data_IF_140854772222
#
_entry.id   IF_140854772222
#
_cell.length_a   1.000
_cell.length_b   1.000
_cell.length_c   1.000
_cell.angle_alpha   90.00
_cell.angle_beta   90.00
_cell.angle_gamma   90.00
#
_symmetry.space_group_name_H-M   'P 1'
#
loop_
_entity.id
_entity.type
_entity.pdbx_description
1 polymer ?
#
# COMPACT_ATOMS: atom_id res chain seq x y z
N UNK A 1 -10.37 20.38 18.39
CA UNK A 1 -10.95 18.85 17.66
C UNK A 1 -9.64 18.02 16.90
N UNK A 2 -9.67 16.89 16.41
CA UNK A 2 -8.61 15.55 16.58
C UNK A 2 -8.11 15.32 15.06
N UNK A 3 -7.06 15.76 14.85
CA UNK A 3 -6.10 15.51 14.04
C UNK A 3 -5.73 14.43 13.49
N UNK A 4 -6.67 13.42 13.26
CA UNK A 4 -6.40 11.64 13.38
C UNK A 4 -7.23 11.39 12.19
N UNK A 5 -8.48 12.08 11.55
CA UNK A 5 -9.18 11.50 10.89
C UNK A 5 -9.54 12.12 9.28
N UNK A 6 -8.71 12.71 9.11
CA UNK A 6 -8.16 13.07 7.56
C UNK A 6 -6.80 12.78 6.61
N UNK A 7 -6.80 11.60 6.83
CA UNK A 7 -5.92 11.09 5.95
C UNK A 7 -5.91 10.21 5.09
N UNK A 8 -7.15 10.26 4.75
CA UNK A 8 -7.86 9.29 3.30
C UNK A 8 -8.86 10.07 2.61
N UNK A 9 -9.12 11.69 2.87
CA UNK A 9 -9.71 11.52 1.81
C UNK A 9 -9.36 12.35 0.90
N UNK A 10 -7.69 12.07 0.07
CA UNK A 10 -7.27 11.90 -0.78
C UNK A 10 -7.34 10.84 -1.68
N UNK A 11 -7.74 9.87 -1.09
CA UNK A 11 -8.06 8.66 -1.94
C UNK A 11 -9.50 8.67 -3.36
N UNK A 12 -10.28 9.38 -2.57
CA UNK A 12 -11.65 9.54 -3.42
C UNK A 12 -11.87 11.17 -3.96
N UNK A 13 -10.27 11.49 -4.64
CA UNK A 13 -10.35 12.68 -5.02
C UNK A 13 -10.81 12.03 -6.93
N UNK A 14 -11.67 13.00 -7.59
CA UNK A 14 -12.28 12.62 -8.81
C UNK A 14 -11.32 13.17 -10.15
N UNK A 15 -10.34 14.39 -9.95
CA UNK A 15 -9.28 14.66 -10.58
C UNK A 15 -7.95 13.71 -10.46
N UNK A 16 -8.14 13.24 -9.77
CA UNK A 16 -6.62 12.12 -9.41
C UNK A 16 -7.31 10.77 -10.28
N UNK A 17 -8.05 10.58 -11.04
CA UNK A 17 -8.08 10.03 -11.97
C UNK A 17 -7.43 10.10 -13.71
N UNK A 18 -6.07 9.75 -13.83
CA UNK A 18 -5.55 9.80 -14.12
C UNK A 18 -5.81 8.10 -14.54
N UNK A 19 -6.74 7.98 -15.79
CA UNK A 19 -7.41 6.53 -16.07
C UNK A 19 -5.95 5.40 -16.24
N UNK A 20 -4.93 5.85 -16.11
CA UNK A 20 -3.90 4.96 -15.98
C UNK A 20 -2.95 4.88 -14.70
N UNK A 21 -3.72 5.73 -13.53
CA UNK A 21 -2.60 5.02 -12.52
C UNK A 21 -3.61 4.56 -11.23
N UNK A 22 -3.78 3.15 -11.30
CA UNK A 22 -4.84 2.69 -10.48
C UNK A 22 -4.33 2.48 -9.00
N UNK A 23 -4.21 3.21 -7.96
CA UNK A 23 -3.29 3.02 -6.62
C UNK A 23 -4.07 1.36 -6.07
N UNK A 24 -3.08 0.49 -5.87
CA UNK A 24 -3.11 -0.71 -5.02
C UNK A 24 -3.21 -0.25 -3.51
N UNK A 25 -4.54 -0.12 -2.85
CA UNK A 25 -4.63 0.08 -1.20
C UNK A 25 -4.80 -0.82 -0.08
N UNK A 26 -3.95 -1.39 0.30
CA UNK A 26 -3.73 -2.96 1.25
C UNK A 26 -5.00 -2.06 2.69
N UNK A 27 -5.66 -3.07 2.31
CA UNK A 27 -6.50 -3.35 3.76
C UNK A 27 -5.50 -2.98 4.98
N UNK A 28 -6.51 -2.50 6.17
CA UNK A 28 -5.94 -2.28 7.36
C UNK A 28 -5.86 -3.12 8.58
N UNK A 29 -7.23 -4.12 8.33
CA UNK A 29 -7.44 -5.32 9.01
C UNK A 29 -6.49 -6.13 9.18
N UNK A 30 -5.44 -6.32 8.44
CA UNK A 30 -4.62 -7.79 8.77
C UNK A 30 -5.28 -8.68 7.83
N UNK A 31 -6.08 -8.85 7.24
CA UNK A 31 -7.08 -9.50 6.05
C UNK A 31 -6.04 -9.60 4.72
N UNK A 32 -5.41 -10.65 4.31
CA UNK A 32 -4.30 -11.19 3.44
C UNK A 32 -5.23 -10.52 2.03
N UNK A 33 -3.96 -10.28 1.48
CA UNK A 33 -4.21 -9.82 -0.09
C UNK A 33 -3.42 -10.58 -1.00
N UNK A 34 -3.91 -11.04 -1.86
CA UNK A 34 -2.63 -12.00 -2.93
C UNK A 34 -2.48 -11.02 -4.15
N UNK A 35 -1.43 -10.64 -4.80
CA UNK A 35 -1.04 -9.87 -5.72
C UNK A 35 0.07 -10.59 -6.33
N UNK A 36 0.73 -10.45 -7.50
CA UNK A 36 1.79 -10.70 -8.27
C UNK A 36 2.40 -8.88 -8.43
N UNK A 37 3.83 -9.33 -8.50
CA UNK A 37 4.42 -8.02 -9.00
C UNK A 37 5.04 -8.12 -10.40
N UNK A 38 4.94 -7.04 -11.11
CA UNK A 38 5.07 -7.03 -12.40
C UNK A 38 6.17 -6.53 -12.96
N UNK A 39 6.48 -5.58 -12.18
CA UNK A 39 7.90 -4.79 -12.41
C UNK A 39 8.46 -4.92 -10.93
N UNK A 40 10.05 -4.99 -10.37
CA UNK A 40 10.92 -4.41 -9.37
C UNK A 40 11.29 -3.51 -9.62
N UNK A 41 11.24 -2.75 -10.87
CA UNK A 41 11.87 -1.12 -10.99
C UNK A 41 10.54 -0.45 -10.38
N UNK A 42 11.07 0.63 -9.71
CA UNK A 42 10.27 1.82 -8.57
C UNK A 42 10.01 2.89 -9.90
N UNK A 43 8.86 3.33 -9.89
CA UNK A 43 8.08 4.00 -10.70
C UNK A 43 8.33 5.67 -9.69
N UNK A 44 8.58 6.44 -10.04
CA UNK A 44 8.55 8.05 -9.54
C UNK A 44 6.94 8.44 -9.73
N UNK A 45 6.40 8.75 -8.90
CA UNK A 45 5.11 9.90 -9.55
C UNK A 45 5.14 11.23 -8.63
N UNK A 46 5.12 11.91 -9.21
CA UNK A 46 4.77 13.41 -8.58
C UNK A 46 3.39 13.43 -7.80
N UNK A 47 2.91 13.84 -7.20
CA UNK A 47 1.67 14.59 -6.30
C UNK A 47 1.68 15.61 -5.65
N UNK A 48 0.78 16.82 -6.20
CA UNK A 48 0.70 18.10 -5.83
C UNK A 48 -0.01 18.01 -4.58
N UNK A 49 0.27 18.58 -3.49
CA UNK A 49 -0.58 18.43 -2.33
C UNK A 49 -1.21 19.99 -1.77
N UNK A 50 -2.52 19.21 -1.65
CA UNK A 50 -3.71 19.96 -1.00
C UNK A 50 -4.07 20.55 0.23
N UNK A 51 -3.79 21.73 0.65
CA UNK A 51 -4.22 22.00 1.72
C UNK A 51 -5.45 21.31 2.42
N UNK A 52 -5.97 22.05 3.58
CA UNK A 52 -7.17 21.66 4.91
C UNK A 52 -7.96 21.88 3.61
N UNK A 53 -8.56 22.85 3.00
CA UNK A 53 -9.58 23.92 2.38
C UNK A 53 -9.64 23.02 0.86
N UNK A 54 -9.10 21.81 0.42
CA UNK A 54 -8.92 21.38 -0.91
C UNK A 54 -8.17 22.03 -1.99
N UNK A 55 -7.88 23.22 -1.55
CA UNK A 55 -6.69 24.27 -2.52
C UNK A 55 -5.36 23.33 -3.02
N UNK A 56 -4.91 23.51 -3.75
CA UNK A 56 -3.32 23.37 -4.37
C UNK A 56 -2.39 24.09 -3.45
N UNK A 57 -1.46 23.59 -2.54
CA UNK A 57 -0.57 24.54 -2.11
C UNK A 57 0.87 24.60 -2.65
N UNK A 58 0.97 24.78 -3.72
CA UNK A 58 2.22 24.73 -4.82
C UNK A 58 3.05 23.88 -4.26
N UNK A 59 3.19 22.70 -3.21
CA UNK A 59 4.05 22.05 -2.70
C UNK A 59 4.05 20.72 -3.96
N UNK A 60 5.17 20.08 -3.89
CA UNK A 60 4.65 18.84 -4.30
C UNK A 60 5.56 17.58 -3.77
N UNK A 61 4.98 16.24 -3.77
CA UNK A 61 5.74 15.07 -3.32
C UNK A 61 5.74 14.08 -4.25
N UNK A 62 7.18 13.66 -4.39
CA UNK A 62 7.23 12.38 -4.75
C UNK A 62 6.98 10.79 -4.17
N UNK A 63 6.52 10.03 -4.56
CA UNK A 63 6.31 8.84 -4.49
C UNK A 63 6.73 7.75 -5.36
N UNK A 64 7.15 6.65 -4.42
CA UNK A 64 7.35 5.36 -5.18
C UNK A 64 6.47 4.34 -5.29
N UNK A 65 6.96 3.86 -6.47
CA UNK A 65 5.60 2.56 -6.62
C UNK A 65 6.45 1.39 -7.45
N UNK A 66 5.53 0.46 -7.15
CA UNK A 66 5.79 -1.17 -8.04
C UNK A 66 4.90 -1.29 -8.71
N UNK A 67 4.89 -1.70 -9.76
CA UNK A 67 3.63 -2.22 -10.96
C UNK A 67 2.73 -3.77 -10.35
N UNK A 68 1.78 -4.04 -10.07
CA UNK A 68 1.06 -5.46 -10.07
C UNK A 68 -0.19 -5.47 -10.35
N UNK A 69 -0.55 -7.25 -10.74
CA UNK A 69 -1.69 -6.68 -11.27
C UNK A 69 -3.33 -6.46 -10.80
N UNK A 70 -2.75 -5.90 -9.36
CA UNK A 70 -3.94 -4.99 -8.94
C UNK A 70 -3.89 -3.56 -9.23
N UNK A 71 -2.73 -2.98 -9.59
CA UNK A 71 -2.83 -1.63 -9.51
C UNK A 71 -1.36 -1.40 -9.21
N UNK A 72 -0.55 -0.12 -8.91
CA UNK A 72 0.19 0.67 -8.22
C UNK A 72 0.47 0.46 -7.02
N UNK A 73 1.28 -0.51 -6.12
CA UNK A 73 1.39 -0.33 -4.93
C UNK A 73 2.44 0.54 -4.43
N UNK A 74 2.35 1.67 -3.68
CA UNK A 74 2.72 2.59 -3.15
C UNK A 74 3.56 2.27 -1.88
N UNK A 75 5.01 2.18 -2.22
CA UNK A 75 6.38 1.73 -1.21
C UNK A 75 7.05 2.50 -0.63
N UNK A 76 6.51 3.63 0.27
CA UNK A 76 7.08 4.80 0.68
C UNK A 76 7.62 5.01 2.02
N UNK A 77 6.67 3.35 2.65
CA UNK A 77 6.59 3.07 3.63
C UNK A 77 7.97 2.18 4.24
N UNK A 78 8.79 2.86 4.87
CA UNK A 78 10.38 1.81 5.29
C UNK A 78 10.22 0.43 5.31
N UNK A 79 8.84 0.60 6.49
CA UNK A 79 8.40 -0.93 6.73
C UNK A 79 7.61 -2.07 5.41
N UNK A 80 7.05 -1.34 4.77
CA UNK A 80 6.52 -2.06 3.66
C UNK A 80 8.05 -2.94 3.01
N UNK A 81 8.79 -1.34 2.56
CA UNK A 81 9.96 -2.24 2.01
C UNK A 81 10.95 -3.09 2.36
N UNK A 82 11.04 -2.62 3.64
CA UNK A 82 12.01 -4.33 4.66
C UNK A 82 10.99 -5.55 4.49
N UNK A 83 10.00 -5.50 4.54
CA UNK A 83 9.31 -6.63 3.91
C UNK A 83 9.19 -6.93 2.55
N UNK A 84 9.38 -6.39 1.68
CA UNK A 84 9.84 -6.47 0.20
C UNK A 84 10.77 -7.04 0.02
N UNK A 85 11.67 -6.69 0.19
CA UNK A 85 12.92 -7.16 0.30
C UNK A 85 13.38 -8.73 0.65
N UNK A 86 12.64 -9.39 1.13
CA UNK A 86 12.27 -10.60 1.87
C UNK A 86 12.35 -11.15 0.38
N UNK A 87 11.12 -10.94 -0.18
CA UNK A 87 11.00 -10.98 -1.59
C UNK A 87 10.94 -10.74 -2.32
N UNK A 88 12.05 -10.00 -2.56
CA UNK A 88 12.41 -9.43 -3.52
C UNK A 88 13.12 -10.26 -5.19
N UNK A 89 12.73 -9.37 -6.35
CA UNK A 89 12.62 -10.30 -8.06
C UNK A 89 11.71 -11.79 -7.60
N UNK A 90 11.07 -11.82 -6.92
CA UNK A 90 10.22 -12.71 -7.14
C UNK A 90 8.88 -12.59 -8.07
N UNK A 91 8.84 -13.63 -8.76
CA UNK A 91 7.99 -14.07 -9.83
C UNK A 91 6.26 -14.36 -9.75
N UNK A 92 6.56 -15.24 -8.45
CA UNK A 92 5.03 -15.70 -8.54
C UNK A 92 4.14 -14.46 -7.21
N UNK A 93 2.84 -15.22 -6.90
CA UNK A 93 2.23 -14.47 -6.21
C UNK A 93 2.80 -14.53 -4.89
N UNK A 94 2.57 -13.24 -4.21
CA UNK A 94 2.55 -13.09 -2.74
C UNK A 94 1.62 -12.80 -2.00
N UNK A 95 1.61 -13.09 -0.85
CA UNK A 95 0.51 -12.24 0.17
C UNK A 95 1.03 -10.91 1.14
N UNK A 96 0.02 -9.54 1.07
CA UNK A 96 0.63 -8.94 1.92
C UNK A 96 -0.50 -8.91 2.85
N UNK A 97 0.18 -8.75 4.32
CA UNK A 97 -0.92 -8.13 5.25
C UNK A 97 -0.45 -7.12 5.88
N UNK A 98 -1.62 -6.04 5.95
CA UNK A 98 -1.21 -4.90 6.57
C UNK A 98 -2.44 -4.62 7.37
N UNK A 99 -1.78 -4.80 8.82
CA UNK A 99 -2.44 -4.08 9.84
C UNK A 99 -2.18 -2.62 10.85
N UNK A 100 -3.14 -2.01 11.20
CA UNK A 100 -2.79 -0.47 12.34
C UNK A 100 -3.06 -0.63 13.12
N UNK A 101 -2.30 0.00 14.51
CA UNK A 101 -2.75 -0.50 15.69
C UNK A 101 -4.10 -0.10 16.94
N UNK A 102 -5.08 -0.51 16.77
CA UNK A 102 -6.23 0.27 17.54
C UNK A 102 -5.55 1.48 18.77
N UNK A 103 -4.25 1.07 18.93
CA UNK A 103 -4.46 1.97 20.12
C UNK A 103 -3.21 3.00 19.37
N UNK A 104 -2.70 2.70 18.71
CA UNK A 104 -1.75 4.02 17.73
C UNK A 104 -1.63 3.70 16.65
N UNK A 105 -2.64 4.56 15.59
CA UNK A 105 -3.33 4.98 14.57
C UNK A 105 -1.94 4.84 13.78
N UNK A 106 -0.72 5.75 13.99
CA UNK A 106 0.69 5.53 13.55
C UNK A 106 1.37 4.29 13.38
N UNK A 107 1.08 3.67 14.11
CA UNK A 107 1.70 2.30 13.64
C UNK A 107 0.96 1.19 13.07
N UNK A 108 1.82 1.26 11.66
CA UNK A 108 1.08 0.64 10.68
C UNK A 108 2.23 -0.84 10.36
N UNK A 109 1.65 -2.00 10.67
CA UNK A 109 2.68 -3.01 10.60
C UNK A 109 2.30 -3.83 8.50
N UNK A 110 3.23 -4.15 8.76
CA UNK A 110 3.13 -5.25 6.93
C UNK A 110 3.99 -6.26 7.24
N UNK A 111 3.30 -7.74 6.55
CA UNK A 111 3.80 -8.94 6.75
C UNK A 111 3.50 -9.23 5.21
N UNK A 112 4.94 -9.76 4.68
CA UNK A 112 4.86 -10.08 2.75
C UNK A 112 5.12 -11.60 3.39
N UNK A 113 4.90 -12.56 2.64
CA UNK A 113 5.25 -13.90 2.43
C UNK A 113 5.16 -14.60 0.86
N UNK A 114 5.92 -15.22 0.38
CA UNK A 114 5.18 -16.39 -1.15
C UNK A 114 4.16 -16.94 -0.77
N UNK A 115 3.38 -17.40 -1.47
CA UNK A 115 2.29 -18.41 -1.82
C UNK A 115 3.03 -19.69 -1.30
N UNK A 116 3.94 -19.61 -2.20
CA UNK A 116 4.61 -21.15 -2.08
C UNK A 116 5.44 -21.14 -0.23
N UNK A 117 5.02 -20.35 0.48
CA UNK A 117 5.63 -20.51 1.58
C UNK A 117 4.38 -20.53 2.56
N UNK A 118 3.36 -20.30 2.01
CA UNK A 118 1.99 -20.16 2.94
C UNK A 118 1.69 -21.51 3.55
N UNK A 119 2.00 -21.48 4.70
CA UNK A 119 1.36 -22.64 5.61
C UNK A 119 -0.19 -22.97 5.46
N UNK A 120 -0.95 -23.08 4.56
CA UNK A 120 -2.38 -23.77 4.92
C UNK A 120 -2.76 -23.39 6.42
N UNK A 121 -3.39 -22.21 6.85
CA UNK A 121 -3.62 -21.99 8.10
C UNK A 121 -5.13 -23.42 8.14
N UNK A 122 -4.86 -24.31 7.98
CA UNK A 122 -6.19 -25.39 8.17
C UNK A 122 -7.15 -25.22 9.15
N UNK A 123 -7.64 -24.39 8.97
CA UNK A 123 -9.22 -24.43 9.52
C UNK A 123 -9.94 -25.53 9.84
N UNK A 124 -9.25 -26.42 10.23
CA UNK A 124 -9.95 -27.48 10.71
C UNK A 124 -9.57 -27.57 12.14
N UNK A 125 -10.80 -26.56 13.44
CA UNK A 125 -10.83 -27.02 14.28
C UNK A 125 -11.85 -28.44 14.23
N UNK A 126 -11.56 -29.74 14.76
CA UNK A 126 -12.04 -30.74 15.24
C UNK A 126 -13.26 -30.02 16.99
#
# INVERSE_FOLDING_TARGET
>A
MTTKQNRLEWLDDPYLHEEEFDIFTPNNDGTPQHFKILTWEKIPKTFKLRNKDGGYTGEERESHFLETNEGYLRIDSIRLQRELIKVAKYKGEIILQRWVDDKNKLNTFYKIQKVSDAKEVSTKRS
#
